data_IF_964884153496
#
_entry.id   IF_964884153496
#
_cell.length_a   1.000
_cell.length_b   1.000
_cell.length_c   1.000
_cell.angle_alpha   90.00
_cell.angle_beta   90.00
_cell.angle_gamma   90.00
#
_symmetry.space_group_name_H-M   'P 1'
#
loop_
_entity.id
_entity.type
_entity.pdbx_description
1 polymer ?
#
# COMPACT_ATOMS: atom_id res chain seq x y z
N UNK A 1 -24.36 12.35 -33.04
CA UNK A 1 -23.73 13.48 -31.71
C UNK A 1 -24.27 12.65 -30.64
N UNK A 2 -24.77 11.66 -30.58
CA UNK A 2 -25.51 10.84 -29.21
C UNK A 2 -24.46 9.58 -28.64
N UNK A 3 -23.13 9.54 -29.13
CA UNK A 3 -22.37 8.29 -28.48
C UNK A 3 -21.29 8.99 -27.62
N UNK A 4 -21.31 10.05 -27.72
CA UNK A 4 -20.34 10.55 -26.01
C UNK A 4 -20.87 10.68 -25.29
N UNK A 5 -22.32 10.33 -24.49
CA UNK A 5 -22.75 10.88 -23.31
C UNK A 5 -23.06 9.26 -23.06
N UNK A 6 -22.81 8.00 -23.40
CA UNK A 6 -22.97 6.70 -22.94
C UNK A 6 -21.66 6.18 -22.77
N UNK A 7 -20.45 6.98 -22.94
CA UNK A 7 -19.13 6.44 -21.80
C UNK A 7 -18.93 7.03 -21.08
N UNK A 8 -19.94 7.94 -20.61
CA UNK A 8 -19.78 8.53 -19.68
C UNK A 8 -20.00 7.76 -18.20
N UNK A 9 -20.64 6.97 -18.45
CA UNK A 9 -21.87 6.16 -17.30
C UNK A 9 -21.15 5.51 -16.84
N UNK A 10 -20.37 4.54 -17.51
CA UNK A 10 -19.18 3.25 -17.24
C UNK A 10 -18.44 2.67 -16.72
N UNK A 11 -17.74 4.21 -16.47
CA UNK A 11 -16.10 4.26 -15.35
C UNK A 11 -16.45 4.11 -14.03
N UNK A 12 -17.63 3.91 -13.88
CA UNK A 12 -18.05 2.79 -12.22
C UNK A 12 -17.39 1.77 -11.80
N UNK A 13 -17.82 0.68 -13.01
CA UNK A 13 -17.77 -0.60 -12.65
C UNK A 13 -16.12 -0.15 -12.60
N UNK A 14 -15.66 -0.40 -13.47
CA UNK A 14 -13.89 -0.51 -13.56
C UNK A 14 -13.27 -0.07 -12.71
N UNK A 15 -13.44 1.56 -12.95
CA UNK A 15 -13.12 1.90 -11.49
C UNK A 15 -13.21 1.50 -9.81
N UNK A 16 -14.55 0.99 -9.38
CA UNK A 16 -15.02 0.45 -8.24
C UNK A 16 -14.28 -1.15 -8.20
N UNK A 17 -14.49 -1.83 -9.21
CA UNK A 17 -13.31 -2.97 -9.13
C UNK A 17 -12.09 -3.28 -8.99
N UNK A 18 -11.60 -1.99 -9.10
CA UNK A 18 -9.98 -1.80 -8.86
C UNK A 18 -10.19 -1.28 -7.30
N UNK A 19 -10.81 -0.61 -7.07
CA UNK A 19 -10.87 0.01 -5.87
C UNK A 19 -10.99 -0.37 -4.89
N UNK A 20 -12.02 -1.24 -5.14
CA UNK A 20 -12.58 -2.72 -3.91
C UNK A 20 -11.39 -3.51 -3.51
N UNK A 21 -10.51 -3.71 -4.94
CA UNK A 21 -9.13 -4.99 -4.65
C UNK A 21 -8.16 -4.05 -3.61
N UNK A 22 -8.04 -2.93 -4.17
CA UNK A 22 -7.03 -1.90 -3.20
C UNK A 22 -7.46 -1.43 -2.05
N UNK A 23 -8.58 -1.21 -1.74
CA UNK A 23 -9.17 -1.11 -0.48
C UNK A 23 -9.03 -2.60 0.31
N UNK A 24 -9.11 -4.05 -0.22
CA UNK A 24 -8.91 -4.63 0.70
C UNK A 24 -7.16 -5.15 0.57
N UNK A 25 -6.40 -4.17 -0.56
CA UNK A 25 -5.13 -4.94 -0.43
C UNK A 25 -4.56 -3.73 0.95
N UNK A 26 -5.13 -2.41 0.76
CA UNK A 26 -4.79 -1.59 2.04
C UNK A 26 -5.07 -2.16 3.21
N UNK A 27 -5.69 -2.66 3.63
CA UNK A 27 -6.51 -3.60 5.00
C UNK A 27 -5.13 -4.36 5.22
N UNK A 28 -4.48 -5.56 4.09
CA UNK A 28 -3.86 -6.06 4.55
C UNK A 28 -2.53 -5.63 4.69
N UNK A 29 -2.12 -4.57 4.30
CA UNK A 29 -0.90 -3.42 4.09
C UNK A 29 -0.61 -2.92 6.26
N UNK A 30 -1.65 -2.40 6.30
CA UNK A 30 -2.11 -2.10 7.70
C UNK A 30 -1.85 -2.88 8.73
N UNK A 31 -2.51 -3.51 8.47
CA UNK A 31 -3.16 -4.98 9.48
C UNK A 31 -0.97 -5.62 9.58
N UNK A 32 -0.55 -5.93 8.39
CA UNK A 32 1.15 -6.27 8.09
C UNK A 32 2.32 -5.28 8.70
N UNK A 33 1.65 -3.99 8.85
CA UNK A 33 2.86 -3.15 9.58
C UNK A 33 2.53 -2.88 10.57
N UNK A 34 1.31 -2.92 11.14
CA UNK A 34 1.61 -3.11 12.91
C UNK A 34 1.61 -4.24 13.11
N UNK A 35 1.69 -5.24 12.98
CA UNK A 35 1.92 -6.97 13.31
C UNK A 35 3.45 -6.60 13.79
N UNK A 36 3.76 -6.25 12.62
CA UNK A 36 5.85 -6.40 12.21
C UNK A 36 6.51 -5.14 13.28
N UNK A 37 6.05 -4.09 13.46
CA UNK A 37 5.92 -3.31 14.57
C UNK A 37 6.11 -3.74 15.62
N UNK A 38 5.04 -4.22 16.53
CA UNK A 38 4.61 -4.64 17.64
C UNK A 38 5.56 -6.13 17.46
N UNK A 39 5.68 -6.75 16.58
CA UNK A 39 6.77 -8.01 16.69
C UNK A 39 8.29 -7.83 17.07
N UNK A 40 8.50 -6.32 16.54
CA UNK A 40 9.90 -6.01 16.54
C UNK A 40 9.70 -5.34 18.31
N UNK A 41 8.92 -5.00 18.74
CA UNK A 41 8.51 -4.05 20.09
C UNK A 41 8.11 -5.67 21.15
N UNK A 42 8.32 -6.40 20.96
CA UNK A 42 7.79 -7.72 21.78
C UNK A 42 9.49 -8.46 22.04
N UNK A 43 10.18 -8.63 20.90
CA UNK A 43 11.32 -9.05 20.89
C UNK A 43 12.26 -8.21 21.52
N UNK A 44 12.15 -6.63 21.18
CA UNK A 44 13.53 -6.13 21.42
C UNK A 44 13.51 -5.16 22.73
N UNK A 45 12.50 -4.75 22.83
CA UNK A 45 11.55 -4.02 23.57
C UNK A 45 12.61 -2.30 23.29
N UNK A 46 13.17 -2.06 22.59
CA UNK A 46 14.54 -1.30 21.39
C UNK A 46 13.38 -0.10 21.14
N UNK A 47 13.46 1.00 21.30
CA UNK A 47 13.49 2.33 20.46
C UNK A 47 14.33 2.55 19.69
N UNK A 48 15.60 1.91 19.56
CA UNK A 48 16.26 2.20 18.24
C UNK A 48 15.78 1.38 17.28
N UNK A 49 15.47 -0.17 17.75
CA UNK A 49 15.10 -0.94 16.65
C UNK A 49 13.66 -0.23 16.09
N UNK A 50 12.77 0.50 17.10
CA UNK A 50 11.59 0.81 16.23
C UNK A 50 11.41 1.86 15.50
N UNK A 51 12.41 2.77 15.67
CA UNK A 51 13.33 4.59 15.27
C UNK A 51 13.74 3.76 13.85
N UNK A 52 14.64 2.04 13.58
CA UNK A 52 14.85 2.10 12.44
C UNK A 52 14.08 1.80 11.61
N UNK A 53 13.16 1.03 11.82
CA UNK A 53 12.18 0.40 11.27
C UNK A 53 11.52 1.40 10.24
N UNK A 54 10.71 2.26 11.47
CA UNK A 54 10.14 3.58 10.91
C UNK A 54 10.58 4.16 9.87
N UNK A 55 12.10 4.89 9.86
CA UNK A 55 12.75 5.18 9.01
C UNK A 55 13.20 4.32 7.61
N UNK A 56 12.99 2.86 8.06
CA UNK A 56 13.00 2.21 7.08
C UNK A 56 11.76 1.73 5.77
N UNK A 57 10.51 2.58 6.67
CA UNK A 57 9.15 2.16 6.13
C UNK A 57 9.37 3.85 5.36
N UNK A 58 9.76 5.19 5.48
CA UNK A 58 9.65 6.03 5.53
C UNK A 58 10.50 7.05 4.34
N UNK A 59 11.99 6.58 4.75
CA UNK A 59 13.01 6.95 3.90
C UNK A 59 12.53 7.27 2.16
N UNK A 60 12.58 5.68 2.06
CA UNK A 60 12.66 5.61 0.59
C UNK A 60 11.76 5.95 -0.20
N UNK A 61 10.11 6.25 0.93
CA UNK A 61 9.32 6.66 -0.21
C UNK A 61 9.43 8.38 -0.30
N UNK A 62 9.94 9.23 0.96
CA UNK A 62 10.68 10.38 0.75
C UNK A 62 11.59 10.59 -0.28
N UNK A 63 12.52 10.03 -0.56
CA UNK A 63 13.36 10.22 -1.02
C UNK A 63 12.80 9.95 -2.59
N UNK A 64 12.00 8.55 -2.87
CA UNK A 64 12.08 8.40 -4.45
C UNK A 64 10.73 9.23 -5.14
N UNK A 65 9.90 9.44 -3.82
CA UNK A 65 8.86 10.02 -4.02
C UNK A 65 8.64 11.27 -5.46
N UNK A 66 9.18 11.97 -5.40
CA UNK A 66 9.64 13.12 -6.11
C UNK A 66 10.13 12.50 -7.63
N UNK A 67 11.24 11.51 -7.54
CA UNK A 67 11.61 10.82 -9.30
C UNK A 67 10.22 9.97 -9.46
N UNK A 68 9.79 9.24 -8.52
CA UNK A 68 8.56 8.43 -9.23
C UNK A 68 7.33 8.97 -10.01
N UNK A 69 7.19 10.13 -9.25
CA UNK A 69 6.47 10.95 -10.07
C UNK A 69 6.46 11.14 -11.90
N UNK A 70 7.26 11.51 -11.67
CA UNK A 70 7.98 11.86 -13.20
C UNK A 70 7.96 11.04 -14.14
N UNK A 71 8.85 9.51 -13.65
CA UNK A 71 9.00 8.43 -14.24
C UNK A 71 7.75 7.93 -14.43
N UNK A 72 6.79 7.58 -13.72
CA UNK A 72 5.11 7.11 -13.70
C UNK A 72 4.29 7.61 -14.69
N UNK A 73 4.49 9.22 -14.89
CA UNK A 73 3.74 9.72 -15.91
C UNK A 73 4.49 8.98 -17.58
N UNK A 74 5.66 8.96 -17.37
CA UNK A 74 6.16 8.21 -18.76
C UNK A 74 5.91 6.89 -18.79
N UNK A 75 5.64 6.34 -17.86
CA UNK A 75 4.95 4.60 -18.45
C UNK A 75 4.10 4.20 -17.82
N UNK A 76 3.82 2.94 -18.51
CA UNK A 76 2.50 2.16 -18.39
C UNK A 76 1.89 2.43 -16.80
N UNK A 77 0.95 2.85 -16.58
CA UNK A 77 0.81 2.82 -14.97
C UNK A 77 0.72 2.08 -14.45
N UNK A 78 -0.62 1.03 -15.22
CA UNK A 78 -0.65 -0.09 -15.26
C UNK A 78 0.42 -1.44 -14.30
N UNK A 79 1.32 -1.51 -15.14
CA UNK A 79 2.49 -2.40 -15.44
C UNK A 79 2.78 -1.56 -14.32
N UNK A 80 3.44 -0.50 -13.63
CA UNK A 80 4.06 -0.23 -12.62
C UNK A 80 3.39 -0.78 -11.42
N UNK A 81 2.09 -0.51 -10.91
CA UNK A 81 1.50 -0.56 -10.13
C UNK A 81 1.53 -2.76 -10.23
N UNK A 82 0.73 -3.38 -10.98
CA UNK A 82 1.03 -4.68 -11.19
C UNK A 82 3.18 -4.96 -10.85
N UNK A 83 3.79 -4.48 -10.85
CA UNK A 83 5.15 -4.51 -10.56
C UNK A 83 5.65 -4.78 -9.09
N UNK A 84 5.04 -3.55 -8.78
CA UNK A 84 4.89 -2.96 -7.19
C UNK A 84 4.35 -3.92 -6.30
N UNK A 85 3.15 -4.33 -6.83
CA UNK A 85 2.09 -4.86 -5.93
C UNK A 85 2.63 -6.32 -5.79
N UNK A 86 3.30 -6.89 -7.01
CA UNK A 86 4.25 -8.39 -7.40
C UNK A 86 4.89 -8.40 -6.36
N UNK A 87 6.02 -7.41 -6.47
CA UNK A 87 7.40 -7.24 -5.22
C UNK A 87 6.82 -7.21 -3.76
N UNK A 88 5.83 -6.42 -3.80
CA UNK A 88 5.80 -6.63 -1.95
C UNK A 88 4.99 -8.10 -1.71
N UNK A 89 4.31 -8.51 -2.67
CA UNK A 89 3.86 -10.00 -2.51
C UNK A 89 4.71 -11.00 -2.64
N UNK A 90 5.83 -10.91 -2.86
CA UNK A 90 6.95 -11.55 -2.98
C UNK A 90 7.49 -11.61 -1.70
N UNK A 91 7.99 -10.41 -1.91
CA UNK A 91 8.21 -10.47 -0.34
C UNK A 91 7.68 -10.77 1.23
N UNK A 92 6.41 -10.07 1.15
CA UNK A 92 5.33 -10.75 2.22
C UNK A 92 5.49 -12.57 2.26
N UNK A 93 5.22 -12.88 1.00
CA UNK A 93 5.32 -14.44 1.36
C UNK A 93 6.51 -15.09 1.73
N UNK A 94 7.63 -14.69 1.29
CA UNK A 94 9.02 -14.71 1.71
C UNK A 94 9.21 -14.66 3.27
N UNK A 95 8.40 -13.59 3.53
CA UNK A 95 8.50 -13.02 5.27
C UNK A 95 8.03 -14.24 6.11
N UNK A 96 6.15 -14.24 5.41
CA UNK A 96 5.95 -15.50 6.28
C UNK A 96 6.20 -16.34 6.13
N UNK A 97 7.54 -17.36 5.50
CA UNK A 97 7.87 -18.20 5.20
C UNK A 97 9.29 -18.32 6.22
N UNK A 98 9.28 -17.46 6.17
CA UNK A 98 10.83 -16.87 7.77
C UNK A 98 10.13 -16.63 8.60
N UNK A 99 8.97 -16.36 8.92
CA UNK A 99 7.95 -16.38 10.16
C UNK A 99 8.19 -18.27 10.53
N UNK A 100 7.21 -18.66 9.62
CA UNK A 100 6.81 -20.51 9.68
C UNK A 100 8.07 -20.96 9.84
N UNK A 101 9.69 -20.76 9.59
CA UNK A 101 10.33 -21.58 9.65
C UNK A 101 11.00 -21.55 10.88
N UNK A 102 10.68 -20.31 11.91
CA UNK A 102 11.49 -19.59 12.82
C UNK A 102 12.77 -18.95 12.43
N UNK A 103 12.92 -18.64 11.56
CA UNK A 103 14.33 -18.00 11.13
C UNK A 103 14.20 -16.51 11.34
N UNK A 104 13.07 -16.27 11.31
CA UNK A 104 12.64 -14.76 11.21
C UNK A 104 14.24 -14.05 12.01
N UNK A 105 14.31 -12.90 11.55
CA UNK A 105 15.65 -11.73 12.08
C UNK A 105 14.96 -10.26 11.96
N UNK A 106 15.29 -9.06 13.21
CA UNK A 106 15.12 -8.03 12.76
C UNK A 106 15.44 -7.04 11.82
N UNK A 107 16.79 -7.79 10.97
CA UNK A 107 16.88 -7.02 9.64
C UNK A 107 15.90 -7.60 9.28
N UNK A 108 15.38 -8.52 8.65
CA UNK A 108 14.34 -9.31 7.43
C UNK A 108 13.01 -8.28 7.67
N UNK A 109 12.93 -7.85 8.71
CA UNK A 109 11.96 -7.06 9.03
C UNK A 109 11.96 -5.59 7.94
N UNK A 110 13.08 -4.99 8.33
CA UNK A 110 13.71 -3.51 7.87
C UNK A 110 13.63 -3.85 5.90
N UNK A 111 13.96 -5.22 5.60
CA UNK A 111 13.88 -4.99 3.76
C UNK A 111 12.71 -5.40 3.64
N UNK A 112 11.53 -5.68 4.93
CA UNK A 112 10.30 -5.79 3.65
C UNK A 112 9.64 -4.42 4.23
N UNK A 113 10.28 -3.33 5.16
CA UNK A 113 9.61 -2.11 5.14
C UNK A 113 10.36 -1.67 4.10
N UNK A 114 11.45 -1.29 3.57
CA UNK A 114 12.14 -0.62 2.41
C UNK A 114 11.53 -1.24 1.01
N UNK A 115 11.14 -2.45 0.90
CA UNK A 115 10.26 -3.01 -0.53
C UNK A 115 9.00 -2.58 -0.66
N UNK A 116 8.55 -2.42 0.80
CA UNK A 116 7.14 -2.01 0.74
C UNK A 116 7.01 -0.09 0.67
N UNK A 117 8.56 0.48 1.32
CA UNK A 117 8.54 2.07 1.03
C UNK A 117 8.38 2.34 -0.42
N UNK A 118 9.47 1.60 -0.98
CA UNK A 118 10.02 1.78 -2.59
C UNK A 118 8.02 1.40 -3.60
N UNK A 119 7.90 0.08 -3.33
CA UNK A 119 6.47 -0.31 -4.28
C UNK A 119 5.99 0.89 -4.11
N UNK A 120 5.56 1.50 -2.70
CA UNK A 120 4.36 2.61 -2.31
C UNK A 120 4.94 3.71 -3.11
N UNK A 121 6.35 4.40 -2.75
CA UNK A 121 5.83 5.54 -4.06
C UNK A 121 5.98 5.81 -5.57
N UNK A 122 5.90 4.30 -5.86
CA UNK A 122 6.01 4.25 -7.78
C UNK A 122 4.43 4.02 -7.70
N UNK A 123 3.15 3.21 -6.62
CA UNK A 123 2.57 2.67 -6.85
C UNK A 123 1.25 3.82 -6.20
N UNK A 124 1.43 4.61 -5.18
CA UNK A 124 0.84 5.65 -5.09
C UNK A 124 0.45 6.55 -6.04
N UNK A 125 1.64 7.43 -6.89
CA UNK A 125 1.58 8.12 -8.17
C UNK A 125 0.55 7.48 -9.12
N UNK A 126 0.93 6.17 -9.61
CA UNK A 126 0.20 5.40 -10.96
C UNK A 126 -0.86 5.33 -10.30
N UNK A 127 -1.56 4.63 -9.54
CA UNK A 127 -2.71 4.72 -8.89
C UNK A 127 -3.57 6.17 -9.08
N UNK A 128 -2.86 7.60 -8.47
CA UNK A 128 -3.71 8.71 -8.54
C UNK A 128 -4.11 8.74 -9.84
N UNK A 129 -2.91 8.68 -10.97
CA UNK A 129 -2.62 9.20 -12.25
C UNK A 129 -3.62 8.19 -13.26
N UNK A 130 -3.76 7.01 -12.30
CA UNK A 130 -4.92 6.00 -13.09
C UNK A 130 -6.45 6.65 -13.11
N UNK A 131 -6.39 7.18 -11.60
CA UNK A 131 -7.83 7.16 -11.32
C UNK A 131 -8.20 8.39 -12.27
N UNK A 132 -7.08 9.41 -12.48
CA UNK A 132 -7.82 11.21 -13.17
C UNK A 132 -8.14 10.67 -14.29
N UNK A 133 -7.50 9.57 -15.14
CA UNK A 133 -7.72 9.37 -16.49
C UNK A 133 -9.00 8.05 -16.55
N UNK A 134 -9.60 7.69 -15.23
CA UNK A 134 -10.78 6.76 -15.32
C UNK A 134 -11.86 7.84 -14.84
N UNK A 135 -11.69 8.54 -14.16
CA UNK A 135 -13.12 8.74 -13.09
C UNK A 135 -13.03 10.29 -13.77
N UNK A 136 -14.45 11.08 -14.57
CA UNK A 136 -14.85 12.17 -14.55
C UNK A 136 -14.46 13.21 -13.80
N UNK A 137 -14.11 14.86 -14.99
CA UNK A 137 -13.70 15.50 -13.24
C UNK A 137 -14.23 16.18 -12.18
N UNK A 138 -15.75 16.03 -12.38
CA UNK A 138 -16.51 16.50 -11.82
C UNK A 138 -16.88 15.35 -10.55
N UNK A 139 -16.61 13.94 -10.58
CA UNK A 139 -16.28 13.21 -9.63
C UNK A 139 -14.93 13.05 -8.61
N UNK A 140 -13.99 13.37 -9.28
CA UNK A 140 -12.37 13.07 -8.84
C UNK A 140 -12.46 13.48 -7.44
N UNK A 141 -12.88 14.95 -6.67
CA UNK A 141 -13.41 15.15 -5.34
C UNK A 141 -13.90 14.43 -4.28
N UNK A 142 -15.30 13.61 -5.08
CA UNK A 142 -16.15 12.31 -4.16
C UNK A 142 -15.17 10.90 -4.55
N UNK A 143 -14.24 11.19 -5.22
CA UNK A 143 -13.62 10.16 -5.15
C UNK A 143 -12.57 9.91 -4.28
N UNK A 144 -11.58 11.42 -4.00
CA UNK A 144 -10.52 11.61 -3.09
C UNK A 144 -11.63 11.48 -1.83
N UNK A 145 -12.42 12.10 -1.61
CA UNK A 145 -13.14 12.63 -0.31
C UNK A 145 -13.41 11.01 0.20
N UNK A 146 -13.70 9.34 -0.56
CA UNK A 146 -13.51 8.44 -0.61
C UNK A 146 -12.42 7.35 0.07
N UNK A 147 -11.24 8.12 -0.95
CA UNK A 147 -10.27 7.66 -0.44
C UNK A 147 -9.48 7.78 0.96
N UNK A 148 -9.72 9.35 1.34
CA UNK A 148 -9.56 9.78 2.46
C UNK A 148 -10.88 9.20 3.11
N UNK A 149 -11.43 8.24 3.78
CA UNK A 149 -12.45 8.11 4.95
C UNK A 149 -11.78 6.26 4.67
N UNK A 150 -11.54 5.82 4.00
CA UNK A 150 -11.12 4.53 3.62
C UNK A 150 -9.68 4.29 4.58
N UNK A 151 -8.35 5.64 4.17
CA UNK A 151 -7.33 5.48 4.69
C UNK A 151 -7.71 6.18 6.52
N UNK A 152 -8.58 7.22 6.93
CA UNK A 152 -9.09 7.34 7.76
C UNK A 152 -9.61 5.84 8.95
N UNK A 153 -10.36 5.22 7.86
CA UNK A 153 -10.77 3.69 8.56
C UNK A 153 -9.56 3.15 9.08
N UNK A 154 -8.73 2.98 7.96
CA UNK A 154 -7.72 2.13 7.91
C UNK A 154 -6.84 1.93 8.96
N UNK A 155 -6.61 3.08 9.25
CA UNK A 155 -5.83 3.98 10.36
C UNK A 155 -6.15 3.61 11.77
N UNK A 156 -7.26 3.38 12.22
CA UNK A 156 -8.27 3.07 13.32
C UNK A 156 -8.65 1.56 13.40
N UNK A 157 -8.84 1.05 12.15
CA UNK A 157 -9.28 -0.17 12.33
C UNK A 157 -7.96 -1.28 12.27
N UNK A 158 -6.98 -0.99 11.79
CA UNK A 158 -6.09 -1.86 10.97
C UNK A 158 -5.15 -2.02 12.82
N UNK A 159 -5.06 -1.21 13.40
CA UNK A 159 -4.02 -1.42 14.60
C UNK A 159 -4.79 -2.68 15.11
N UNK A 160 -5.91 -2.27 15.93
CA UNK A 160 -6.26 -3.53 16.68
C UNK A 160 -6.95 -4.62 15.71
N UNK A 161 -6.90 -4.62 14.67
CA UNK A 161 -6.87 -6.19 13.53
C UNK A 161 -5.77 -6.88 13.29
N UNK A 162 -4.48 -6.04 13.68
CA UNK A 162 -3.44 -6.79 13.48
C UNK A 162 -2.95 -7.33 14.57
N UNK A 163 -3.26 -6.33 16.39
CA UNK A 163 -3.02 -6.64 17.39
C UNK A 163 -3.98 -8.16 17.72
N UNK A 164 -5.16 -8.36 17.08
CA UNK A 164 -6.52 -9.46 17.48
C UNK A 164 -5.72 -10.62 16.21
N UNK A 165 -5.17 -10.71 15.06
CA UNK A 165 -4.08 -11.56 14.16
C UNK A 165 -2.63 -12.23 14.76
N UNK A 166 -2.41 -11.00 15.62
CA UNK A 166 -1.08 -11.58 16.22
C UNK A 166 -1.43 -12.71 17.58
N UNK A 167 -2.65 -12.34 18.25
CA UNK A 167 -3.06 -13.19 19.42
C UNK A 167 -3.55 -14.65 18.86
N UNK A 168 -4.28 -14.39 17.73
CA UNK A 168 -4.16 -15.79 16.83
C UNK A 168 -3.36 -16.64 16.82
N UNK A 169 -2.19 -16.60 16.66
CA UNK A 169 -0.39 -17.65 15.87
C UNK A 169 0.25 -17.46 17.01
#
# INVERSE_FOLDING_TARGET
MTDHKQRSTKWQIPFFSIWTGQAFSLVGTRVAQFALIWWLTKLTGSATVLATASLAALVPDIVLGPLAGAYVDRWNRRIVMIVADTLIALASLWLAFLFWTGAIEVWHVYVIMVVRSVGGAFHWPAMQASTSLMVPKEHLSRVAGLNQAMKGALNIIGPPLGALLLELV
#
